data_IF_455958653599
#
_entry.id   IF_455958653599
#
_cell.length_a   1.000
_cell.length_b   1.000
_cell.length_c   1.000
_cell.angle_alpha   90.00
_cell.angle_beta   90.00
_cell.angle_gamma   90.00
#
_symmetry.space_group_name_H-M   'P 1'
#
loop_
_entity.id
_entity.type
_entity.pdbx_description
1 polymer ?
#
# COMPACT_ATOMS: atom_id res chain seq x y z
N UNK A 1 7.78 15.46 12.15
CA UNK A 1 6.97 14.75 13.25
C UNK A 1 7.21 13.16 13.63
N UNK A 2 7.25 12.67 14.69
CA UNK A 2 7.57 10.61 14.63
C UNK A 2 6.16 10.53 16.01
N UNK A 3 5.78 9.90 15.82
CA UNK A 3 4.44 9.46 16.26
C UNK A 3 4.99 7.73 16.66
N UNK A 4 4.90 7.03 17.76
CA UNK A 4 4.96 6.21 17.76
C UNK A 4 3.41 5.38 18.26
N UNK A 5 3.08 3.99 17.55
CA UNK A 5 1.95 3.21 17.60
C UNK A 5 0.30 4.31 17.19
N UNK A 6 1.08 5.09 16.00
CA UNK A 6 -0.14 5.98 15.57
C UNK A 6 -1.51 4.99 15.00
N UNK A 7 -2.46 5.45 15.36
CA UNK A 7 -3.50 4.95 15.06
C UNK A 7 -4.48 5.79 13.64
N UNK A 8 -5.39 4.95 13.60
CA UNK A 8 -5.92 5.72 12.47
C UNK A 8 -6.34 7.45 12.14
N UNK A 9 -7.15 7.27 13.53
CA UNK A 9 -7.30 9.15 13.84
C UNK A 9 -5.76 9.80 13.47
N UNK A 10 -4.72 9.45 14.25
CA UNK A 10 -3.95 10.31 14.28
C UNK A 10 -2.94 10.15 12.74
N UNK A 11 -3.18 9.62 12.41
CA UNK A 11 -2.82 9.53 10.57
C UNK A 11 -3.92 10.25 9.98
N UNK A 12 -4.99 10.39 9.93
CA UNK A 12 -5.78 11.11 9.47
C UNK A 12 -5.66 13.05 9.58
N UNK A 13 -5.41 12.92 10.96
CA UNK A 13 -5.23 13.98 11.32
C UNK A 13 -4.27 14.10 11.11
N UNK A 14 -2.57 14.15 10.78
CA UNK A 14 -1.20 13.94 10.53
C UNK A 14 -1.64 14.41 8.95
N UNK A 15 -2.37 13.85 8.25
CA UNK A 15 -2.11 14.31 6.83
C UNK A 15 -3.36 15.14 6.45
N UNK A 16 -4.35 15.55 7.06
CA UNK A 16 -5.89 16.53 6.34
C UNK A 16 -4.77 17.48 6.15
N UNK A 17 -5.20 17.93 4.74
CA UNK A 17 -5.28 18.86 4.67
C UNK A 17 -3.66 19.44 3.95
N UNK A 18 -2.68 18.01 3.87
CA UNK A 18 -1.40 18.02 3.51
C UNK A 18 -0.90 17.26 2.22
N UNK A 19 -0.08 17.71 1.93
CA UNK A 19 0.28 16.42 0.52
C UNK A 19 1.15 15.23 0.96
N UNK A 20 0.70 14.28 0.73
CA UNK A 20 0.97 12.99 1.84
C UNK A 20 1.44 11.81 0.59
N UNK A 21 2.12 11.18 0.75
CA UNK A 21 2.94 10.16 0.56
C UNK A 21 2.77 8.91 1.31
N UNK A 22 2.13 7.17 0.66
CA UNK A 22 2.48 5.78 1.39
C UNK A 22 3.08 5.37 0.96
N UNK A 23 4.48 5.08 1.72
CA UNK A 23 5.52 4.24 1.13
C UNK A 23 5.41 2.72 2.06
N UNK A 24 4.65 1.98 1.09
CA UNK A 24 4.67 0.36 1.66
C UNK A 24 5.33 -0.53 1.31
N UNK A 25 5.66 -1.61 1.57
CA UNK A 25 6.00 -2.87 0.79
C UNK A 25 4.75 -3.96 1.13
N UNK A 26 4.73 -4.72 0.48
CA UNK A 26 4.01 -6.31 0.39
C UNK A 26 4.79 -7.16 1.69
N UNK A 27 3.44 -7.67 2.55
CA UNK A 27 3.90 -8.51 3.38
C UNK A 27 4.26 -9.85 2.70
N UNK A 28 5.08 -10.57 3.68
CA UNK A 28 5.66 -12.03 2.95
C UNK A 28 4.77 -13.20 3.07
N UNK A 29 4.86 -13.89 2.22
CA UNK A 29 4.09 -15.10 2.22
C UNK A 29 2.82 -14.97 0.93
N UNK A 30 1.56 -14.34 1.87
CA UNK A 30 0.34 -14.44 1.33
C UNK A 30 0.26 -13.02 0.44
N UNK A 31 1.38 -12.20 0.37
CA UNK A 31 1.58 -11.30 -0.87
C UNK A 31 0.20 -9.98 -0.79
N UNK A 32 -0.02 -9.47 0.61
CA UNK A 32 -0.90 -8.67 0.49
C UNK A 32 0.01 -6.83 0.86
N UNK A 33 -0.55 -6.15 0.10
CA UNK A 33 -0.24 -4.93 -0.17
C UNK A 33 -0.67 -4.34 0.83
N UNK A 34 -2.15 -4.12 1.45
CA UNK A 34 -3.25 -4.24 2.48
C UNK A 34 -3.49 -5.01 2.57
N UNK A 35 -4.26 -5.14 3.95
CA UNK A 35 -5.11 -6.01 4.49
C UNK A 35 -6.18 -5.68 5.68
N UNK A 36 -6.64 -7.13 6.45
CA UNK A 36 -7.63 -6.55 7.20
C UNK A 36 -7.10 -6.28 8.74
N UNK A 37 -5.46 -6.78 8.68
CA UNK A 37 -4.98 -6.66 10.11
C UNK A 37 -4.36 -5.42 10.52
N UNK A 38 -4.14 -4.39 9.43
CA UNK A 38 -3.65 -3.17 9.42
C UNK A 38 -4.37 -1.65 9.45
N UNK A 39 -5.48 -2.10 10.26
CA UNK A 39 -6.46 -1.11 10.05
C UNK A 39 -6.05 0.40 10.44
N UNK A 40 -4.71 0.53 11.16
CA UNK A 40 -4.20 1.83 10.67
C UNK A 40 -4.20 2.74 9.04
N UNK A 41 -4.35 2.12 8.92
CA UNK A 41 -4.27 2.24 6.93
C UNK A 41 -5.61 2.01 6.27
N UNK A 42 -6.79 2.58 6.85
CA UNK A 42 -7.73 2.16 6.66
C UNK A 42 -7.99 2.89 4.98
N UNK A 43 -9.08 2.40 5.02
CA UNK A 43 -9.73 3.15 3.40
C UNK A 43 -10.08 4.84 3.41
N UNK A 44 -10.36 5.15 4.37
CA UNK A 44 -10.18 6.67 4.94
C UNK A 44 -8.84 7.19 5.08
N UNK A 45 -8.07 6.66 5.31
CA UNK A 45 -6.43 7.02 4.92
C UNK A 45 -5.99 7.12 3.67
N UNK A 46 -6.37 5.96 3.11
CA UNK A 46 -5.73 5.84 1.62
C UNK A 46 -6.46 6.68 0.49
N UNK A 47 -8.01 6.83 0.63
CA UNK A 47 -8.58 8.15 0.08
C UNK A 47 -8.20 9.63 0.54
N UNK A 48 -7.85 9.74 1.51
CA UNK A 48 -7.24 11.63 1.71
C UNK A 48 -5.54 11.30 1.19
N UNK A 49 -4.90 9.83 0.48
CA UNK A 49 -3.46 9.88 0.55
C UNK A 49 -4.21 9.70 -1.35
N UNK A 50 -5.23 9.07 -1.93
CA UNK A 50 -4.89 8.90 -3.49
C UNK A 50 -3.80 8.11 -3.69
N UNK A 51 -4.36 7.09 -4.75
CA UNK A 51 -3.56 6.28 -5.08
C UNK A 51 -2.31 6.10 -5.91
N UNK A 52 -2.46 7.63 -6.84
CA UNK A 52 -1.19 8.30 -7.08
C UNK A 52 -0.04 8.43 -6.01
N UNK A 53 -0.07 8.91 -4.99
CA UNK A 53 1.15 8.94 -3.79
C UNK A 53 1.16 7.92 -3.12
N UNK A 54 0.74 6.26 -3.87
CA UNK A 54 1.24 5.22 -3.04
C UNK A 54 2.42 4.83 -3.50
N UNK A 55 3.49 4.71 -2.96
CA UNK A 55 4.82 4.12 -3.09
C UNK A 55 4.61 2.52 -2.68
N UNK A 56 5.18 1.44 -3.46
CA UNK A 56 5.04 0.15 -3.40
C UNK A 56 6.66 0.23 -3.59
N UNK A 57 7.01 -0.51 -2.53
CA UNK A 57 8.70 -0.76 -2.32
C UNK A 57 8.80 -2.58 -1.96
N UNK A 58 9.88 -3.31 -2.80
CA UNK A 58 9.76 -4.63 -2.33
C UNK A 58 10.92 -5.10 -2.57
N UNK A 59 12.05 -5.91 -2.67
CA UNK A 59 13.23 -6.69 -2.62
C UNK A 59 12.77 -7.64 -3.92
N UNK A 60 13.29 -7.60 -4.87
CA UNK A 60 12.73 -7.96 -6.07
C UNK A 60 12.65 -9.86 -5.64
N UNK A 61 13.72 -10.69 -4.50
CA UNK A 61 13.92 -11.54 -3.85
C UNK A 61 12.23 -11.81 -3.23
N UNK A 62 11.82 -11.08 -2.67
CA UNK A 62 10.53 -11.22 -1.93
C UNK A 62 9.53 -11.01 -2.94
N UNK A 63 9.14 -10.48 -4.44
CA UNK A 63 8.55 -10.59 -5.32
C UNK A 63 8.55 -12.02 -6.09
N UNK A 64 9.91 -12.35 -6.26
CA UNK A 64 10.07 -13.83 -6.75
C UNK A 64 9.48 -14.89 -5.84
N UNK A 65 9.87 -14.39 -4.34
CA UNK A 65 8.96 -15.62 -3.30
C UNK A 65 7.38 -15.36 -3.35
N UNK A 66 6.68 -14.38 -4.15
CA UNK A 66 5.33 -15.17 -4.11
C UNK A 66 4.82 -15.66 -5.54
N UNK A 67 5.84 -16.48 -6.37
CA UNK A 67 6.06 -16.48 -7.78
C UNK A 67 5.56 -15.90 -8.74
N UNK A 68 5.69 -14.46 -8.16
CA UNK A 68 5.14 -13.13 -8.91
C UNK A 68 3.48 -13.22 -9.29
N UNK A 69 2.71 -13.62 -8.55
CA UNK A 69 1.83 -13.61 -7.61
C UNK A 69 0.92 -12.11 -7.59
N UNK A 70 -0.03 -12.20 -8.14
CA UNK A 70 -0.77 -10.27 -8.37
C UNK A 70 -0.49 -10.01 -6.27
N UNK A 71 -0.01 -9.11 -6.47
CA UNK A 71 -0.07 -8.61 -4.91
C UNK A 71 -1.80 -8.37 -4.28
N UNK A 72 -2.48 -8.28 -2.77
CA UNK A 72 -3.75 -8.79 -2.74
C UNK A 72 -4.24 -7.36 -1.99
N UNK A 73 -5.22 -6.70 -2.17
CA UNK A 73 -5.78 -5.47 -1.17
C UNK A 73 -7.07 -6.03 -0.36
N UNK A 74 -7.14 -5.64 0.19
CA UNK A 74 -8.45 -5.61 1.12
C UNK A 74 -8.96 -4.42 2.69
N UNK A 75 -9.38 -3.78 2.07
CA UNK A 75 -9.56 -2.53 2.56
C UNK A 75 -10.62 -2.57 3.87
N UNK A 76 -11.68 -3.47 3.48
CA UNK A 76 -13.08 -3.72 3.90
C UNK A 76 -14.30 -2.89 3.57
N UNK A 77 -13.71 -2.05 2.28
CA UNK A 77 -14.36 -0.88 1.36
C UNK A 77 -14.54 -1.35 -0.67
N UNK A 78 -15.56 -1.89 -0.91
CA UNK A 78 -15.22 -2.16 -2.14
C UNK A 78 -14.54 -1.41 -3.20
N UNK A 79 -15.17 0.22 -3.07
CA UNK A 79 -14.63 0.86 -4.15
C UNK A 79 -13.48 1.15 -4.10
N UNK A 80 -12.79 1.62 -2.59
CA UNK A 80 -11.26 1.47 -2.83
C UNK A 80 -10.28 0.64 -3.02
N UNK A 81 -10.66 -0.80 -2.57
CA UNK A 81 -10.41 -2.15 -3.63
C UNK A 81 -10.19 -1.86 -5.06
N UNK A 82 -11.38 -1.86 -5.48
CA UNK A 82 -11.66 -1.04 -7.31
C UNK A 82 -10.50 -0.27 -7.22
N UNK A 83 -10.20 0.71 -6.71
CA UNK A 83 -9.15 2.04 -7.27
C UNK A 83 -7.86 1.75 -6.96
N UNK A 84 -7.72 0.76 -5.97
CA UNK A 84 -6.21 0.00 -5.74
C UNK A 84 -5.81 -1.20 -6.71
N UNK A 85 -6.70 -1.77 -7.44
CA UNK A 85 -6.54 -2.71 -8.28
C UNK A 85 -5.85 -2.42 -9.81
N UNK A 86 -5.90 -3.21 -10.38
CA UNK A 86 -4.74 -2.72 -11.60
C UNK A 86 -3.02 -2.77 -11.37
N UNK A 87 -2.46 -2.00 -12.32
CA UNK A 87 -1.17 -2.12 -12.39
C UNK A 87 -0.53 -1.11 -11.88
N UNK A 88 0.58 -1.18 -10.87
CA UNK A 88 1.82 -0.29 -10.10
C UNK A 88 2.92 -0.55 -10.41
N UNK A 89 3.55 0.85 -10.43
CA UNK A 89 5.37 0.44 -10.39
C UNK A 89 5.55 0.06 -9.07
N UNK A 90 6.45 -1.10 -8.77
CA UNK A 90 7.13 -1.63 -7.72
C UNK A 90 8.45 -0.93 -7.72
N UNK A 91 9.03 -0.51 -6.54
CA UNK A 91 10.52 -0.01 -6.25
C UNK A 91 11.23 -1.34 -5.90
N UNK A 92 11.83 -2.06 -6.95
CA UNK A 92 13.22 -3.28 -6.60
C UNK A 92 14.38 -2.81 -6.44
N UNK A 93 14.60 -1.69 -6.34
CA UNK A 93 16.30 -1.45 -6.43
C UNK A 93 16.38 0.03 -6.73
N UNK A 94 17.87 0.21 -6.86
CA UNK A 94 18.56 1.94 -6.98
C UNK A 94 17.75 2.14 -8.61
N UNK A 95 17.32 2.91 -8.96
CA UNK A 95 16.80 3.62 -10.30
C UNK A 95 16.14 2.40 -10.97
N UNK A 96 15.48 1.31 -10.34
CA UNK A 96 14.67 -0.24 -10.54
C UNK A 96 13.55 -0.36 -10.38
N UNK A 97 12.40 -0.03 -11.51
CA UNK A 97 11.18 -0.82 -11.33
C UNK A 97 10.44 -1.60 -11.59
N UNK A 98 9.31 -2.31 -11.50
CA UNK A 98 9.06 -2.91 -12.84
C UNK A 98 7.14 -3.00 -12.03
N UNK A 99 6.27 -3.21 -13.30
CA UNK A 99 5.11 -2.88 -13.29
C UNK A 99 4.46 -4.12 -12.90
N UNK A 100 3.43 -4.33 -11.61
CA UNK A 100 2.94 -5.21 -11.02
C UNK A 100 2.02 -5.42 -11.01
N UNK A 101 0.81 -6.46 -10.72
CA UNK A 101 -0.50 -6.43 -10.92
C UNK A 101 -0.97 -6.40 -9.31
N UNK A 102 -1.90 -5.77 -9.00
CA UNK A 102 -2.60 -5.81 -7.89
C UNK A 102 -3.82 -6.36 -7.96
N UNK A 103 -4.89 -7.02 -7.05
CA UNK A 103 -5.86 -7.71 -7.36
C UNK A 103 -6.89 -7.35 -5.91
N UNK A 104 -7.99 -7.18 -5.53
CA UNK A 104 -8.64 -6.86 -4.68
C UNK A 104 -9.44 -8.60 -4.37
#
# INVERSE_FOLDING_TARGET
MLKKDANESDILEAIKNQKSMLIITPTGGQGYLLGRGNQQISYKVINEIGRENIIVVSTLYKLKSLNFKPLYVDTSNEETNKRLSGYIKVIVGYKEEIMYKIKC
#
